data_IF_442489654527
#
_entry.id   IF_442489654527
#
_cell.length_a   1.000
_cell.length_b   1.000
_cell.length_c   1.000
_cell.angle_alpha   90.00
_cell.angle_beta   90.00
_cell.angle_gamma   90.00
#
_symmetry.space_group_name_H-M   'P 1'
#
loop_
_entity.id
_entity.type
_entity.pdbx_description
1 polymer ?
#
# COMPACT_ATOMS: atom_id res chain seq x y z
N UNK A 1 -5.38 6.29 -10.84
CA UNK A 1 -5.95 5.13 -10.56
C UNK A 1 -4.79 3.98 -10.95
N UNK A 2 -4.08 2.58 -10.88
CA UNK A 2 -3.74 1.96 -11.18
C UNK A 2 -4.00 1.75 -12.85
N UNK A 3 -3.67 1.58 -13.91
CA UNK A 3 -4.61 0.81 -15.50
C UNK A 3 -4.92 -0.35 -15.07
N UNK A 4 -5.66 -0.80 -15.51
CA UNK A 4 -6.82 -2.03 -15.41
C UNK A 4 -5.48 -3.31 -15.97
N UNK A 5 -5.44 -3.16 -16.79
CA UNK A 5 -4.37 -4.20 -17.71
C UNK A 5 -2.91 -4.27 -16.80
N UNK A 6 -2.04 -2.82 -16.08
CA UNK A 6 -1.50 -3.43 -15.25
C UNK A 6 -2.11 -4.40 -13.90
N UNK A 7 -3.21 -3.48 -13.36
CA UNK A 7 -3.37 -4.92 -12.54
C UNK A 7 -3.48 -5.93 -12.90
N UNK A 8 -4.32 -6.35 -13.56
CA UNK A 8 -4.41 -8.15 -13.91
C UNK A 8 -3.02 -8.83 -14.44
N UNK A 9 -2.11 -7.98 -14.83
CA UNK A 9 -0.68 -8.50 -14.74
C UNK A 9 0.07 -8.50 -13.64
N UNK A 10 0.03 -7.63 -12.50
CA UNK A 10 0.44 -7.81 -11.42
C UNK A 10 -0.46 -8.92 -10.71
N UNK A 11 -1.95 -9.05 -10.88
CA UNK A 11 -2.33 -10.11 -10.18
C UNK A 11 -2.48 -11.82 -10.69
N UNK A 12 -2.13 -11.69 -11.73
CA UNK A 12 -1.45 -13.13 -12.70
C UNK A 12 -0.24 -13.36 -12.40
N UNK A 13 0.94 -12.66 -11.69
CA UNK A 13 2.03 -12.87 -11.44
C UNK A 13 2.21 -13.94 -10.81
N UNK A 14 1.90 -14.41 -10.16
CA UNK A 14 1.49 -15.91 -9.98
C UNK A 14 1.13 -16.88 -10.34
N UNK A 15 0.79 -17.04 -11.34
CA UNK A 15 -0.18 -17.94 -12.13
C UNK A 15 1.24 -18.25 -13.41
N UNK A 16 1.16 -19.75 -13.28
CA UNK A 16 2.11 -20.14 -14.70
C UNK A 16 1.61 -20.02 -16.22
N UNK A 17 0.64 -19.57 -16.30
CA UNK A 17 -0.30 -19.64 -17.18
C UNK A 17 -1.06 -18.04 -18.16
N UNK A 18 -2.33 -18.09 -18.38
CA UNK A 18 -2.44 -16.70 -19.13
C UNK A 18 -3.05 -16.10 -17.78
N UNK A 19 -3.07 -14.61 -18.58
CA UNK A 19 -3.68 -13.88 -17.35
C UNK A 19 -5.23 -13.86 -16.88
N UNK A 20 -5.60 -13.74 -15.61
CA UNK A 20 -6.68 -14.00 -15.44
C UNK A 20 -7.78 -13.23 -15.42
N UNK A 21 -9.03 -13.97 -15.65
CA UNK A 21 -10.20 -13.20 -16.38
C UNK A 21 -11.03 -12.62 -14.85
N UNK A 22 -10.82 -11.12 -14.96
CA UNK A 22 -11.96 -10.65 -14.09
C UNK A 22 -12.92 -9.71 -14.69
N UNK A 23 -13.86 -9.39 -14.11
CA UNK A 23 -15.67 -8.75 -14.52
C UNK A 23 -14.95 -7.66 -14.49
N UNK A 24 -15.56 -6.50 -15.37
CA UNK A 24 -15.74 -5.08 -15.63
C UNK A 24 -15.69 -4.43 -14.23
N UNK A 25 -16.65 -5.02 -13.67
CA UNK A 25 -17.05 -4.23 -12.64
C UNK A 25 -16.93 -4.46 -11.31
N UNK A 26 -15.77 -5.50 -11.16
CA UNK A 26 -14.85 -5.57 -9.92
C UNK A 26 -13.68 -4.98 -10.19
N UNK A 27 -12.57 -4.41 -11.37
CA UNK A 27 -11.85 -3.69 -11.47
C UNK A 27 -11.62 -2.67 -10.61
N UNK A 28 -12.80 -1.78 -10.68
CA UNK A 28 -12.77 -0.41 -10.04
C UNK A 28 -13.11 -0.76 -8.36
N UNK A 29 -13.07 -1.98 -8.00
CA UNK A 29 -13.24 -2.10 -6.61
C UNK A 29 -11.65 -2.84 -5.90
N UNK A 30 -11.39 -3.31 -6.73
CA UNK A 30 -9.66 -3.93 -6.87
C UNK A 30 -8.74 -2.41 -6.52
N UNK A 31 -8.88 -1.57 -7.77
CA UNK A 31 -8.46 0.16 -7.80
C UNK A 31 -8.41 0.39 -6.61
N UNK A 32 -9.93 0.66 -5.72
CA UNK A 32 -10.13 1.21 -4.39
C UNK A 32 -9.36 0.46 -3.50
N UNK A 33 -9.38 -1.05 -3.73
CA UNK A 33 -8.46 -1.21 -2.59
C UNK A 33 -7.26 -1.25 -2.60
N UNK A 34 -6.67 -1.22 -3.70
CA UNK A 34 -5.23 -0.93 -3.66
C UNK A 34 -4.99 0.34 -3.34
N UNK A 35 -5.92 1.60 -3.82
CA UNK A 35 -5.43 2.69 -3.63
C UNK A 35 -5.91 2.82 -1.52
N UNK A 36 -6.71 2.01 -1.24
CA UNK A 36 -6.78 2.15 0.55
C UNK A 36 -5.37 1.84 1.05
N UNK A 37 -5.01 0.16 0.62
CA UNK A 37 -3.75 -0.49 0.80
C UNK A 37 -2.63 0.53 1.35
N UNK A 38 -2.16 1.42 -0.25
CA UNK A 38 -1.02 2.55 -0.23
C UNK A 38 -1.48 3.53 0.84
N UNK A 39 -2.79 3.86 0.98
CA UNK A 39 -3.21 5.32 1.87
C UNK A 39 -2.56 4.90 3.36
N UNK A 40 -3.18 3.40 3.75
CA UNK A 40 -3.11 2.88 5.49
C UNK A 40 -1.79 2.25 5.63
N UNK A 41 -0.74 2.01 4.38
CA UNK A 41 0.75 1.64 4.84
C UNK A 41 1.25 3.33 4.90
N UNK A 42 1.20 4.24 3.93
CA UNK A 42 1.36 5.67 4.23
C UNK A 42 1.38 6.13 5.51
N UNK A 43 0.10 6.23 5.59
CA UNK A 43 -0.33 6.72 7.22
C UNK A 43 -0.24 5.95 8.34
N UNK A 44 -0.08 5.20 8.32
CA UNK A 44 0.52 4.18 9.59
C UNK A 44 2.24 4.15 9.43
N UNK A 45 2.92 4.46 8.72
CA UNK A 45 4.48 4.59 8.62
C UNK A 45 4.65 5.86 9.34
N UNK A 46 3.84 7.33 8.94
CA UNK A 46 3.64 8.51 9.54
C UNK A 46 3.35 8.53 10.86
N UNK A 47 2.55 7.46 11.18
CA UNK A 47 2.21 7.64 12.56
C UNK A 47 3.14 7.14 13.57
N UNK A 48 3.80 5.92 12.76
CA UNK A 48 4.93 4.81 13.42
C UNK A 48 6.29 6.27 14.13
N UNK A 49 6.52 7.04 12.45
CA UNK A 49 7.97 7.88 12.76
C UNK A 49 7.73 9.12 13.52
N UNK A 50 6.46 9.00 14.04
CA UNK A 50 5.75 10.56 15.02
C UNK A 50 5.97 9.90 16.03
N UNK A 51 5.81 8.65 16.74
CA UNK A 51 5.40 8.08 18.18
C UNK A 51 6.91 8.04 18.29
N UNK A 52 7.67 7.46 17.48
CA UNK A 52 9.41 7.32 17.53
C UNK A 52 10.38 8.54 18.13
N UNK A 53 10.08 9.57 17.20
CA UNK A 53 10.81 10.45 16.99
C UNK A 53 10.19 11.88 17.83
N UNK A 54 9.25 11.76 18.19
CA UNK A 54 8.23 12.71 19.06
C UNK A 54 7.92 13.92 18.23
N UNK A 55 6.70 14.73 18.51
CA UNK A 55 6.92 16.44 17.71
C UNK A 55 7.84 17.26 18.35
N UNK A 56 9.27 16.63 17.69
CA UNK A 56 10.50 17.25 17.51
C UNK A 56 10.26 18.45 16.57
N UNK A 57 10.33 19.53 16.71
CA UNK A 57 9.91 20.27 15.91
C UNK A 57 11.10 21.42 15.25
N UNK A 58 11.98 19.88 14.40
CA UNK A 58 12.54 19.85 13.84
C UNK A 58 11.97 20.49 12.49
N UNK A 59 12.82 21.71 12.04
CA UNK A 59 12.43 22.31 10.95
C UNK A 59 13.03 21.54 8.90
N UNK A 60 13.31 20.08 9.66
CA UNK A 60 13.89 19.01 9.07
C UNK A 60 12.61 18.54 7.97
N UNK A 61 12.32 18.95 6.86
CA UNK A 61 11.54 18.28 5.76
C UNK A 61 11.06 16.46 6.60
N UNK A 62 9.75 16.19 6.78
CA UNK A 62 9.37 15.35 7.11
C UNK A 62 9.68 13.65 6.12
N UNK A 63 10.77 12.73 6.29
CA UNK A 63 11.20 11.99 5.93
C UNK A 63 11.23 10.22 5.49
N UNK A 64 9.68 9.60 5.63
CA UNK A 64 10.06 8.18 5.64
C UNK A 64 10.79 7.04 5.29
N UNK A 65 11.49 6.78 6.05
CA UNK A 65 12.37 5.69 5.38
C UNK A 65 11.96 3.95 5.71
N UNK A 66 12.56 2.94 4.93
CA UNK A 66 12.15 1.44 4.86
C UNK A 66 11.76 1.32 6.94
N UNK A 67 12.59 1.77 7.44
CA UNK A 67 12.52 1.37 8.78
C UNK A 67 10.83 1.71 9.77
N UNK A 68 10.53 2.59 8.71
CA UNK A 68 8.93 3.27 9.27
C UNK A 68 7.50 2.21 8.80
N UNK A 69 7.90 1.55 7.51
CA UNK A 69 6.97 0.43 6.78
C UNK A 69 7.66 -0.50 7.53
N UNK A 70 8.82 -1.10 7.74
CA UNK A 70 9.08 -2.33 8.15
C UNK A 70 8.60 -2.22 9.96
N UNK A 71 8.34 -1.40 10.78
CA UNK A 71 7.47 -1.52 11.99
C UNK A 71 6.19 -1.59 11.61
N UNK A 72 5.13 -1.49 10.42
CA UNK A 72 3.69 -1.56 10.36
C UNK A 72 3.41 -2.93 9.22
N UNK A 73 4.24 -3.11 8.62
CA UNK A 73 3.96 -4.13 7.55
C UNK A 73 3.18 -5.49 8.17
N UNK A 74 2.99 -5.88 9.70
CA UNK A 74 3.01 -7.04 10.17
C UNK A 74 1.50 -6.47 10.73
N UNK A 75 1.33 -5.67 11.26
CA UNK A 75 -0.17 -5.10 11.64
C UNK A 75 -1.12 -5.06 10.39
N UNK A 76 -0.26 -4.20 8.94
CA UNK A 76 -1.22 -3.89 7.73
C UNK A 76 -1.72 -4.89 7.36
N UNK A 77 -1.27 -6.10 7.32
CA UNK A 77 -1.25 -7.40 6.16
C UNK A 77 -2.13 -8.29 6.94
N UNK A 78 -2.21 -8.01 8.55
CA UNK A 78 -3.63 -8.90 9.31
C UNK A 78 -4.52 -8.10 8.78
N UNK A 79 -4.75 -6.63 9.21
CA UNK A 79 -6.11 -6.18 9.29
C UNK A 79 -6.73 -6.25 7.47
N UNK A 80 -6.15 -6.43 6.48
CA UNK A 80 -6.05 -6.07 4.92
C UNK A 80 -6.54 -8.11 4.39
#
# INVERSE_FOLDING_TARGET
MLSKEALIKILSQNEGGNDMKIVDEVVPMIQKYLDIFIDEAVLRSLQSHKDINGERGDKSPLELSHQDLERIVGLLLMDM
#
